data_IF_863590362728
#
_entry.id   IF_863590362728
#
_cell.length_a   1.000
_cell.length_b   1.000
_cell.length_c   1.000
_cell.angle_alpha   90.00
_cell.angle_beta   90.00
_cell.angle_gamma   90.00
#
_symmetry.space_group_name_H-M   'P 1'
#
loop_
_entity.id
_entity.type
_entity.pdbx_description
1 polymer ?
#
# COMPACT_ATOMS: atom_id res chain seq x y z
N UNK A 1 -7.17 -17.19 7.87
CA UNK A 1 -7.13 -16.02 8.93
C UNK A 1 -7.84 -16.24 10.17
N UNK A 2 -9.35 -16.71 10.06
CA UNK A 2 -10.58 -17.10 10.85
C UNK A 2 -10.10 -17.77 12.14
N UNK A 3 -9.32 -19.50 11.75
CA UNK A 3 -8.94 -20.59 12.30
C UNK A 3 -7.70 -20.69 12.77
N UNK A 4 -6.72 -19.68 12.43
CA UNK A 4 -5.43 -19.78 12.60
C UNK A 4 -5.02 -18.10 13.80
N UNK A 5 -5.33 -17.18 12.56
CA UNK A 5 -5.09 -15.71 13.27
C UNK A 5 -5.61 -15.60 14.55
N UNK A 6 -6.95 -15.65 14.37
CA UNK A 6 -8.45 -14.53 15.34
C UNK A 6 -8.35 -15.59 16.40
N UNK A 7 -7.92 -16.98 16.54
CA UNK A 7 -7.86 -17.87 17.63
C UNK A 7 -6.71 -17.45 18.87
N UNK A 8 -6.12 -16.75 18.62
CA UNK A 8 -4.91 -16.17 18.88
C UNK A 8 -4.88 -15.13 19.73
N UNK A 9 -5.99 -14.58 19.38
CA UNK A 9 -6.70 -13.19 20.05
C UNK A 9 -8.44 -13.77 20.76
N UNK A 10 -8.55 -14.69 20.98
CA UNK A 10 -9.73 -15.34 21.58
C UNK A 10 -10.97 -14.83 20.32
N UNK A 11 -10.64 -14.33 19.41
CA UNK A 11 -11.92 -13.72 18.63
C UNK A 11 -12.03 -15.48 17.49
N UNK A 12 -13.21 -15.06 17.47
CA UNK A 12 -13.93 -16.03 16.16
C UNK A 12 -15.01 -15.49 15.30
N UNK A 13 -15.08 -13.97 14.94
CA UNK A 13 -15.32 -13.15 13.85
C UNK A 13 -14.87 -12.39 13.36
N UNK A 14 -14.72 -12.28 11.87
CA UNK A 14 -14.11 -11.24 11.37
C UNK A 14 -15.13 -10.58 10.36
N UNK A 15 -14.96 -9.66 10.02
CA UNK A 15 -16.20 -8.41 9.35
C UNK A 15 -15.18 -8.29 7.39
N UNK A 16 -16.23 -8.93 7.04
CA UNK A 16 -16.16 -8.20 5.26
C UNK A 16 -16.17 -7.21 5.28
N UNK A 17 -14.72 -6.36 4.26
CA UNK A 17 -14.56 -5.52 4.06
C UNK A 17 -15.47 -4.24 3.20
N UNK A 18 -16.23 -5.51 2.58
CA UNK A 18 -17.61 -4.75 1.81
C UNK A 18 -18.55 -4.34 2.23
N UNK A 19 -19.07 -5.35 3.94
CA UNK A 19 -20.10 -4.53 5.00
C UNK A 19 -19.95 -4.11 5.95
N UNK A 20 -18.56 -3.30 5.84
CA UNK A 20 -17.98 -2.71 7.22
C UNK A 20 -18.56 -0.99 6.95
N UNK A 21 -19.00 -0.35 8.36
CA UNK A 21 -19.04 1.35 8.04
C UNK A 21 -18.27 1.40 8.46
N UNK A 22 -17.95 2.90 8.28
CA UNK A 22 -17.29 3.79 9.14
C UNK A 22 -17.07 3.95 10.72
N UNK A 23 -18.78 3.72 11.08
CA UNK A 23 -18.64 3.95 12.40
C UNK A 23 -18.40 2.48 13.14
N UNK A 24 -18.60 1.30 12.75
CA UNK A 24 -18.04 0.14 12.82
C UNK A 24 -16.64 -0.21 12.94
N UNK A 25 -15.87 0.13 12.33
CA UNK A 25 -14.47 0.33 11.63
C UNK A 25 -14.16 1.24 13.51
N UNK A 26 -14.59 2.38 13.37
CA UNK A 26 -14.30 3.10 14.62
C UNK A 26 -14.02 2.83 16.02
N UNK A 27 -15.58 2.16 16.33
CA UNK A 27 -16.23 1.75 17.50
C UNK A 27 -15.42 0.18 18.05
N UNK A 28 -15.38 -0.41 16.57
CA UNK A 28 -14.07 -1.64 17.18
C UNK A 28 -12.84 -1.28 17.32
N UNK A 29 -12.13 -0.22 16.20
CA UNK A 29 -10.87 -0.08 16.74
C UNK A 29 -10.41 0.72 18.12
N UNK A 30 -11.39 1.34 18.28
CA UNK A 30 -11.04 1.50 19.76
C UNK A 30 -12.11 0.78 21.19
N UNK A 31 -11.97 0.06 20.50
CA UNK A 31 -12.30 -1.37 21.51
C UNK A 31 -11.41 -2.13 22.34
N UNK A 32 -10.10 -2.18 21.81
CA UNK A 32 -9.05 -2.38 22.18
C UNK A 32 -7.34 -1.93 21.61
N UNK A 33 -6.23 -2.11 22.22
CA UNK A 33 -5.18 -1.77 21.91
C UNK A 33 -4.43 -3.12 21.81
N UNK A 34 -4.99 -4.04 21.80
CA UNK A 34 -3.93 -5.41 21.67
C UNK A 34 -4.96 -6.07 21.17
N UNK A 35 -6.21 -6.29 20.75
CA UNK A 35 -6.69 -7.03 19.73
C UNK A 35 -6.96 -6.41 18.51
N UNK A 36 -6.12 -7.25 17.69
CA UNK A 36 -6.56 -6.56 15.97
C UNK A 36 -8.00 -6.95 15.79
N UNK A 37 -8.17 -5.50 15.17
CA UNK A 37 -9.18 -5.05 13.98
C UNK A 37 -9.08 -6.06 13.12
N UNK A 38 -10.18 -6.94 12.50
CA UNK A 38 -9.76 -8.06 11.10
C UNK A 38 -10.84 -8.15 10.17
N UNK A 39 -10.26 -7.78 9.07
CA UNK A 39 -11.28 -7.44 8.04
C UNK A 39 -10.65 -8.50 7.14
N UNK A 40 -11.55 -8.85 6.26
CA UNK A 40 -11.36 -10.39 5.36
C UNK A 40 -12.13 -9.41 4.03
N UNK A 41 -12.23 -10.58 2.82
CA UNK A 41 -12.11 -10.17 1.61
C UNK A 41 -12.28 -8.69 1.32
N UNK A 42 -10.87 -8.01 1.28
CA UNK A 42 -10.47 -6.96 0.63
C UNK A 42 -10.24 -7.30 -0.56
N UNK A 43 -10.81 -6.58 -1.52
CA UNK A 43 -10.85 -6.34 -2.86
C UNK A 43 -10.98 -5.47 -3.58
N UNK A 44 -10.13 -4.12 -3.66
CA UNK A 44 -10.28 -2.93 -4.07
C UNK A 44 -11.01 -2.82 -5.39
N UNK A 45 -10.59 -3.43 -6.31
CA UNK A 45 -11.10 -3.59 -7.83
C UNK A 45 -12.77 -3.36 -7.53
N UNK A 46 -13.56 -4.49 -6.57
CA UNK A 46 -14.60 -4.81 -6.15
C UNK A 46 -15.30 -4.08 -5.25
N UNK A 47 -14.96 -3.12 -4.79
CA UNK A 47 -15.65 -2.19 -3.93
C UNK A 47 -15.87 -0.76 -4.67
N UNK A 48 -17.21 -0.29 -3.94
CA UNK A 48 -17.28 1.15 -4.49
C UNK A 48 -16.46 1.93 -4.09
N UNK A 49 -16.22 3.20 -4.50
CA UNK A 49 -15.24 4.44 -4.20
C UNK A 49 -15.56 4.84 -3.09
N UNK A 50 -16.85 5.28 -2.89
CA UNK A 50 -16.78 5.15 -1.26
C UNK A 50 -16.54 4.78 -0.07
N UNK A 51 -17.22 3.40 -0.70
CA UNK A 51 -16.59 2.46 0.75
C UNK A 51 -14.99 1.86 0.49
N UNK A 52 -14.50 2.16 -0.41
CA UNK A 52 -12.88 2.39 -0.86
C UNK A 52 -12.60 3.58 -0.13
N UNK A 53 -12.88 5.17 0.06
CA UNK A 53 -12.28 5.83 0.59
C UNK A 53 -12.44 5.89 2.40
N UNK A 54 -13.78 5.34 2.44
CA UNK A 54 -13.93 5.13 3.68
C UNK A 54 -12.66 4.22 4.44
N UNK A 55 -12.76 3.22 4.11
CA UNK A 55 -11.69 1.89 4.12
C UNK A 55 -10.14 2.71 4.54
N UNK A 56 -9.71 3.68 3.16
CA UNK A 56 -8.35 3.70 3.61
C UNK A 56 -8.07 4.83 4.42
N UNK A 57 -9.20 5.82 4.55
CA UNK A 57 -9.26 6.92 5.53
C UNK A 57 -8.77 5.99 7.15
N UNK A 58 -9.63 5.09 7.02
CA UNK A 58 -9.67 4.40 8.37
C UNK A 58 -8.37 3.80 8.38
N UNK A 59 -7.30 3.26 7.27
CA UNK A 59 -6.08 2.82 7.34
C UNK A 59 -5.64 3.90 7.89
N UNK A 60 -5.30 5.14 7.36
CA UNK A 60 -4.37 6.44 7.63
C UNK A 60 -4.43 6.36 9.03
N UNK A 61 -5.87 6.56 9.16
CA UNK A 61 -6.24 7.04 10.46
C UNK A 61 -5.69 6.40 11.82
N UNK A 62 -5.85 4.75 11.53
CA UNK A 62 -5.09 4.20 12.93
C UNK A 62 -3.67 4.00 12.69
N UNK A 63 -3.12 3.94 11.89
CA UNK A 63 -1.50 3.98 11.36
C UNK A 63 -1.32 4.82 11.96
N UNK A 64 -1.67 6.51 11.86
CA UNK A 64 -1.15 7.69 12.20
C UNK A 64 -1.67 8.24 13.70
N UNK A 65 -2.45 7.11 14.27
CA UNK A 65 -2.93 7.51 15.82
C UNK A 65 -3.99 8.52 15.99
N UNK A 66 -4.83 9.01 14.53
CA UNK A 66 -5.68 9.80 14.67
C UNK A 66 -7.17 9.27 15.43
N UNK A 67 -7.27 10.00 16.22
CA UNK A 67 -8.88 9.96 17.10
C UNK A 67 -10.18 10.06 15.75
N UNK A 68 -10.76 9.04 16.16
CA UNK A 68 -11.80 9.17 14.89
C UNK A 68 -13.23 9.72 16.17
N UNK A 69 -13.71 10.85 15.57
CA UNK A 69 -15.23 11.77 16.40
C UNK A 69 -16.67 11.12 15.97
N UNK A 70 -17.13 11.47 16.64
CA UNK A 70 -19.14 11.58 16.10
C UNK A 70 -19.37 12.40 17.59
N UNK A 71 -20.45 13.16 16.46
CA UNK A 71 -21.01 14.01 16.90
C UNK A 71 -22.35 12.83 17.71
N UNK A 72 -23.08 13.68 18.71
CA UNK A 72 -24.25 12.85 19.53
C UNK A 72 -25.46 14.16 18.89
N UNK A 73 -26.84 13.74 19.41
CA UNK A 73 -27.80 14.33 19.25
C UNK A 73 -27.60 15.87 19.94
N UNK A 74 -26.94 15.63 20.93
CA UNK A 74 -26.99 16.80 22.15
C UNK A 74 -26.09 17.94 21.80
N UNK A 75 -25.64 17.71 20.95
CA UNK A 75 -24.14 18.33 20.04
C UNK A 75 -22.56 18.21 20.85
N UNK A 76 -23.22 17.31 21.26
CA UNK A 76 -21.91 16.68 22.20
C UNK A 76 -20.95 15.66 21.28
N UNK A 77 -19.48 15.67 21.08
CA UNK A 77 -18.59 14.82 20.73
C UNK A 77 -18.04 13.73 21.68
N UNK A 78 -17.86 12.67 20.64
CA UNK A 78 -17.38 11.26 21.44
C UNK A 78 -15.81 11.12 20.28
N UNK A 79 -14.37 10.88 21.17
CA UNK A 79 -13.52 10.54 20.54
C UNK A 79 -13.52 8.95 20.62
N UNK A 80 -12.74 8.68 19.66
CA UNK A 80 -11.99 7.17 19.55
C UNK A 80 -10.97 7.32 19.59
N UNK A 81 -10.68 6.46 20.53
CA UNK A 81 -8.71 6.24 19.85
C UNK A 81 -8.57 5.25 19.19
N UNK A 82 -8.02 4.81 17.84
CA UNK A 82 -7.94 3.95 16.86
C UNK A 82 -6.74 3.17 17.41
N UNK A 83 -6.99 2.42 18.07
CA UNK A 83 -5.80 2.17 18.86
C UNK A 83 -5.70 0.32 18.92
N UNK A 84 -6.58 -0.25 17.78
CA UNK A 84 -6.16 -1.24 17.96
C UNK A 84 -5.50 -1.77 16.48
N UNK A 85 -4.38 -2.54 16.64
CA UNK A 85 -3.41 -3.19 15.68
C UNK A 85 -4.85 -3.71 14.46
N UNK A 86 -4.09 -3.63 13.01
CA UNK A 86 -5.38 -3.92 11.78
C UNK A 86 -5.08 -4.60 11.02
N UNK A 87 -5.64 -6.04 10.83
CA UNK A 87 -5.38 -6.83 9.94
C UNK A 87 -6.58 -7.45 8.85
N UNK A 88 -5.76 -7.07 7.65
CA UNK A 88 -6.94 -7.29 6.55
C UNK A 88 -5.97 -8.16 5.44
N UNK A 89 -7.31 -8.93 5.12
CA UNK A 89 -6.75 -10.31 4.35
C UNK A 89 -7.84 -10.01 3.03
N UNK A 90 -7.25 -10.36 1.60
CA UNK A 90 -7.76 -10.50 0.55
C UNK A 90 -7.19 -10.74 -0.69
N UNK A 91 -7.81 -10.51 -1.90
CA UNK A 91 -7.00 -11.07 -2.90
C UNK A 91 -6.11 -9.82 -3.66
N UNK A 92 -6.45 -8.86 -3.71
CA UNK A 92 -5.78 -7.88 -3.95
C UNK A 92 -4.86 -7.00 -3.26
N UNK A 93 -3.99 -6.50 -3.23
CA UNK A 93 -3.44 -5.26 -2.37
C UNK A 93 -3.85 -3.69 -2.66
N UNK A 94 -3.59 -2.95 -1.70
CA UNK A 94 -4.27 -1.55 -1.63
C UNK A 94 -3.16 -1.08 -2.92
N UNK A 95 -4.38 -0.08 -4.21
CA UNK A 95 -3.67 0.29 -5.24
C UNK A 95 -2.77 2.09 -4.97
N UNK A 96 -3.12 2.33 -3.31
CA UNK A 96 -2.46 3.69 -3.18
C UNK A 96 -1.34 3.65 -2.62
N UNK A 97 -0.13 3.76 -3.23
CA UNK A 97 1.32 3.67 -2.39
C UNK A 97 1.43 4.45 -1.19
N UNK A 98 0.45 5.12 -0.30
CA UNK A 98 0.82 5.97 0.96
C UNK A 98 -0.22 4.96 1.84
N UNK A 99 -1.34 3.78 1.12
CA UNK A 99 -1.41 2.45 2.04
C UNK A 99 -0.21 1.36 2.26
N UNK A 100 0.11 1.51 0.88
CA UNK A 100 1.25 0.42 1.19
C UNK A 100 2.78 0.61 1.92
N UNK A 101 3.09 1.68 1.98
CA UNK A 101 3.85 2.25 3.19
C UNK A 101 3.79 2.30 4.39
N UNK A 102 2.07 2.12 4.77
CA UNK A 102 1.48 1.71 6.06
C UNK A 102 1.64 0.69 6.38
N UNK A 103 1.34 -0.40 5.29
CA UNK A 103 0.93 -2.09 5.67
C UNK A 103 2.59 -2.58 5.76
N UNK A 104 2.38 -3.75 6.27
CA UNK A 104 3.16 -4.73 5.87
C UNK A 104 2.68 -5.71 5.05
N UNK A 105 2.69 -6.25 4.13
CA UNK A 105 2.05 -7.59 3.09
C UNK A 105 2.75 -8.77 3.64
N UNK A 106 1.91 -9.73 3.15
CA UNK A 106 2.42 -11.17 3.82
C UNK A 106 1.79 -11.61 2.56
N UNK A 107 2.46 -11.99 1.48
CA UNK A 107 1.75 -13.10 0.58
C UNK A 107 1.96 -14.59 0.82
N UNK A 108 0.20 -15.24 0.50
CA UNK A 108 0.00 -16.48 0.57
C UNK A 108 0.05 -17.30 -0.40
N UNK A 109 0.65 -18.50 -1.13
CA UNK A 109 0.40 -19.03 -1.91
C UNK A 109 -0.60 -20.33 -1.67
N UNK A 110 -1.16 -21.05 -2.84
CA UNK A 110 -1.19 -22.33 -2.72
C UNK A 110 -0.37 -23.21 -2.52
N UNK A 111 0.60 -22.72 -3.43
CA UNK A 111 1.90 -23.32 -3.15
C UNK A 111 3.08 -23.67 -2.39
N UNK A 112 2.44 -22.50 -1.31
CA UNK A 112 3.26 -22.89 0.21
C UNK A 112 2.51 -24.20 0.69
N UNK A 113 1.50 -24.48 0.44
CA UNK A 113 0.97 -25.78 1.11
C UNK A 113 0.82 -27.32 0.20
N UNK A 114 2.04 -26.70 -0.77
CA UNK A 114 1.72 -28.28 -1.78
C UNK A 114 2.73 -29.07 -1.01
N UNK A 115 4.07 -28.94 -0.33
CA UNK A 115 4.43 -30.55 0.51
C UNK A 115 3.28 -31.08 1.41
N UNK A 116 3.43 -31.83 1.77
CA UNK A 116 2.76 -33.05 2.56
C UNK A 116 2.62 -32.66 4.17
N UNK A 117 4.42 -32.18 4.55
CA UNK A 117 4.60 -31.74 5.71
C UNK A 117 3.99 -30.59 5.72
N UNK A 118 4.16 -29.74 5.27
CA UNK A 118 3.31 -28.20 5.12
C UNK A 118 1.49 -28.25 5.24
N UNK A 119 1.04 -29.43 4.81
CA UNK A 119 -0.21 -29.49 4.43
C UNK A 119 -0.41 -30.05 5.92
N UNK A 120 0.34 -31.41 6.42
CA UNK A 120 -0.35 -31.56 7.87
C UNK A 120 0.16 -30.44 9.00
N UNK A 121 1.18 -29.93 9.22
CA UNK A 121 1.21 -28.43 9.61
C UNK A 121 -0.02 -27.63 9.76
N UNK A 122 -0.77 -27.38 8.62
CA UNK A 122 -1.98 -26.43 8.71
C UNK A 122 -2.73 -27.35 9.08
N UNK A 123 -2.97 -28.65 9.13
CA UNK A 123 -4.40 -29.30 9.41
C UNK A 123 -4.40 -29.37 10.72
N UNK A 124 -2.65 -29.62 11.88
CA UNK A 124 -2.70 -29.43 13.24
C UNK A 124 -3.22 -27.85 13.85
N UNK A 125 -2.66 -26.93 13.09
CA UNK A 125 -3.02 -25.73 13.79
C UNK A 125 -4.69 -25.14 13.42
N UNK A 126 -5.00 -25.97 12.36
CA UNK A 126 -6.55 -25.61 11.85
C UNK A 126 -7.52 -26.08 12.73
N UNK A 127 -7.22 -27.47 13.59
CA UNK A 127 -7.96 -27.77 14.80
C UNK A 127 -8.07 -27.14 16.41
N UNK A 128 -6.70 -26.03 16.08
CA UNK A 128 -6.37 -26.49 17.42
C UNK A 128 -6.48 -24.93 18.35
N UNK A 129 -7.73 -25.13 17.73
CA UNK A 129 -8.51 -23.09 18.68
C UNK A 129 -8.05 -22.71 20.05
N UNK A 130 -8.03 -24.14 20.96
CA UNK A 130 -7.59 -23.86 22.21
C UNK A 130 -6.15 -23.75 22.80
N UNK A 131 -5.54 -24.19 22.22
CA UNK A 131 -3.79 -24.50 22.02
C UNK A 131 -3.87 -22.95 21.06
N UNK A 132 -4.12 -22.37 20.11
CA UNK A 132 -3.77 -21.17 19.76
C UNK A 132 -3.99 -20.02 20.85
N UNK A 133 -5.16 -20.25 21.37
CA UNK A 133 -5.46 -19.27 22.57
C UNK A 133 -4.72 -19.58 23.74
N UNK A 134 -4.22 -20.67 24.00
CA UNK A 134 -3.34 -20.41 24.90
C UNK A 134 -1.83 -19.30 24.81
N UNK A 135 -1.49 -20.01 23.10
CA UNK A 135 -0.53 -18.99 22.93
C UNK A 135 -0.84 -17.58 22.84
N UNK A 136 -1.77 -17.21 22.41
CA UNK A 136 -2.21 -15.96 22.60
C UNK A 136 -2.22 -14.62 24.13
N UNK A 137 -2.42 -16.08 25.08
CA UNK A 137 -2.61 -15.76 26.46
C UNK A 137 -1.02 -15.65 27.13
N UNK A 138 -0.12 -16.38 26.61
CA UNK A 138 0.94 -16.28 26.71
C UNK A 138 1.93 -15.29 26.12
N UNK A 139 1.42 -14.54 24.84
CA UNK A 139 2.31 -13.84 24.30
C UNK A 139 1.58 -12.70 25.18
N UNK A 140 0.17 -12.28 24.99
CA UNK A 140 0.21 -11.23 25.78
C UNK A 140 0.82 -10.63 27.42
N UNK A 141 0.62 -12.33 28.03
CA UNK A 141 1.42 -12.12 29.45
C UNK A 141 2.74 -11.11 29.60
N UNK A 142 3.40 -12.40 28.29
CA UNK A 142 5.20 -11.70 28.15
C UNK A 142 4.88 -10.35 27.92
N UNK A 143 4.03 -9.90 26.98
CA UNK A 143 4.12 -8.59 26.44
C UNK A 143 4.00 -7.64 27.15
N UNK A 144 2.90 -7.89 28.52
CA UNK A 144 2.45 -7.03 29.46
C UNK A 144 3.41 -7.04 31.09
N UNK A 145 4.58 -7.89 30.64
CA UNK A 145 5.73 -8.05 31.49
C UNK A 145 6.88 -7.20 31.40
N UNK A 146 6.85 -7.21 29.72
CA UNK A 146 8.08 -6.26 28.91
C UNK A 146 7.79 -4.86 29.14
N UNK A 147 8.59 -4.36 29.95
CA UNK A 147 8.81 -3.05 30.22
C UNK A 147 8.67 -1.64 28.82
N UNK A 148 8.09 -0.64 29.26
CA UNK A 148 7.97 0.13 27.63
C UNK A 148 9.77 0.52 27.34
N UNK A 149 10.37 0.58 28.05
CA UNK A 149 11.93 0.83 27.85
C UNK A 149 12.63 -0.41 27.42
N UNK A 150 12.08 -1.28 27.56
CA UNK A 150 12.64 -2.75 26.67
C UNK A 150 11.80 -3.00 25.14
N UNK A 151 10.64 -2.75 25.06
CA UNK A 151 10.35 -2.57 23.95
C UNK A 151 10.55 -1.68 23.00
N UNK A 152 11.18 -0.01 23.46
CA UNK A 152 11.68 0.93 22.77
C UNK A 152 12.93 0.00 22.52
N UNK A 153 13.77 -0.20 23.38
CA UNK A 153 15.57 -0.73 23.12
C UNK A 153 14.96 -2.13 22.06
N UNK A 154 13.88 -2.71 21.64
CA UNK A 154 14.20 -3.83 20.22
C UNK A 154 13.78 -3.08 19.46
N UNK A 155 12.81 -2.08 19.37
CA UNK A 155 12.64 -1.39 18.21
C UNK A 155 13.79 -0.61 17.73
N UNK A 156 14.09 0.35 18.46
CA UNK A 156 15.44 1.29 18.30
C UNK A 156 16.76 0.42 17.36
N UNK A 157 16.86 -1.24 18.17
CA UNK A 157 17.79 -1.47 17.63
C UNK A 157 17.06 -2.39 15.84
N UNK A 158 16.16 -2.81 16.29
CA UNK A 158 15.23 -2.82 14.66
C UNK A 158 15.56 -2.22 13.75
N UNK A 159 15.49 -0.93 14.35
CA UNK A 159 15.69 0.00 12.78
C UNK A 159 16.68 0.61 12.14
N UNK A 160 17.90 -0.19 13.64
CA UNK A 160 19.36 -0.38 12.88
C UNK A 160 19.76 -1.43 11.98
N UNK A 161 18.66 -2.27 12.24
CA UNK A 161 18.91 -3.71 11.20
C UNK A 161 18.64 -3.99 9.83
N UNK A 162 17.91 -3.07 9.65
CA UNK A 162 17.23 -2.43 8.19
C UNK A 162 18.26 -1.56 6.98
N UNK A 163 18.00 -1.75 5.81
CA UNK A 163 18.74 -0.80 5.09
C UNK A 163 18.16 0.21 5.32
N UNK A 164 19.23 1.37 5.26
CA UNK A 164 18.76 2.74 5.20
C UNK A 164 17.85 3.53 3.84
N UNK A 165 18.37 3.19 3.00
CA UNK A 165 17.29 3.41 1.80
C UNK A 165 16.16 2.92 1.51
N UNK A 166 15.58 2.17 2.77
CA UNK A 166 13.96 2.13 2.87
C UNK A 166 13.41 3.32 3.16
N UNK A 167 11.88 3.51 2.72
CA UNK A 167 11.70 4.90 3.17
C UNK A 167 11.08 4.47 5.01
N UNK A 168 11.42 5.94 5.52
CA UNK A 168 11.33 5.56 7.10
C UNK A 168 9.99 4.75 7.73
N UNK A 169 8.61 5.02 7.02
CA UNK A 169 7.78 3.94 8.00
C UNK A 169 7.36 2.69 7.28
N UNK A 170 8.43 2.36 6.16
CA UNK A 170 9.26 0.62 6.05
C UNK A 170 9.59 0.15 7.16
N UNK A 171 10.68 0.63 7.37
CA UNK A 171 11.74 0.55 8.38
C UNK A 171 10.90 0.75 9.82
N UNK A 172 10.28 1.34 10.24
CA UNK A 172 9.27 1.47 11.61
C UNK A 172 8.10 0.38 11.44
N UNK A 173 7.76 0.15 10.27
CA UNK A 173 6.79 -1.00 10.30
C UNK A 173 7.37 -2.39 10.92
N UNK A 174 8.98 -2.81 9.62
CA UNK A 174 10.15 -3.97 10.19
C UNK A 174 10.56 -3.84 11.68
N UNK A 175 10.76 -2.33 12.06
CA UNK A 175 11.56 -3.16 13.56
C UNK A 175 10.28 -3.05 13.97
N UNK A 176 9.00 -2.39 14.38
CA UNK A 176 7.75 -3.48 14.88
C UNK A 176 7.86 -4.98 15.04
N UNK A 177 7.92 -5.03 13.59
CA UNK A 177 7.98 -6.73 13.20
C UNK A 177 8.98 -7.21 14.22
N UNK A 178 10.32 -6.87 14.36
CA UNK A 178 11.35 -7.18 14.76
C UNK A 178 11.17 -7.04 16.65
N UNK A 179 10.95 -5.98 16.97
CA UNK A 179 10.10 -6.24 18.33
C UNK A 179 8.96 -7.27 18.51
N UNK A 180 8.26 -7.44 17.83
CA UNK A 180 7.28 -8.40 18.05
C UNK A 180 8.21 -10.19 18.22
N UNK A 181 9.56 -10.29 17.21
CA UNK A 181 10.32 -11.69 17.70
C UNK A 181 10.93 -11.82 18.46
N UNK A 182 11.41 -10.80 18.94
CA UNK A 182 12.29 -10.16 20.33
C UNK A 182 11.19 -10.74 21.35
N UNK A 183 10.26 -10.61 21.83
CA UNK A 183 9.12 -11.01 22.35
C UNK A 183 9.06 -12.31 22.01
N UNK A 184 8.78 -13.40 21.22
CA UNK A 184 8.42 -14.54 21.22
C UNK A 184 9.80 -15.35 21.32
N UNK A 185 10.80 -14.43 20.94
CA UNK A 185 12.22 -15.11 21.78
C UNK A 185 12.37 -15.23 23.23
N UNK A 186 11.99 -14.23 24.03
CA UNK A 186 12.02 -14.23 25.34
C UNK A 186 10.80 -15.20 26.11
N UNK A 187 9.77 -15.13 25.34
CA UNK A 187 8.72 -16.25 25.60
C UNK A 187 9.24 -17.91 25.55
N UNK A 188 10.40 -18.19 24.05
CA UNK A 188 10.96 -19.34 24.05
C UNK A 188 12.32 -19.64 25.27
N UNK A 189 12.76 -18.33 25.88
CA UNK A 189 13.29 -18.55 26.77
C UNK A 189 12.86 -18.84 28.28
N UNK A 190 11.93 -18.00 28.21
CA UNK A 190 10.77 -18.40 29.87
C UNK A 190 10.44 -19.99 29.73
N UNK A 191 10.09 -20.88 28.51
CA UNK A 191 10.14 -22.01 28.34
C UNK A 191 11.07 -22.86 28.69
N UNK A 192 12.60 -22.40 28.56
CA UNK A 192 13.48 -23.02 27.91
C UNK A 192 13.81 -23.35 26.75
N UNK A 193 12.84 -23.52 25.63
CA UNK A 193 13.05 -24.05 24.37
C UNK A 193 14.18 -22.86 23.62
N UNK A 194 14.67 -23.65 22.62
CA UNK A 194 15.87 -22.78 22.26
C UNK A 194 14.94 -22.24 21.06
N UNK A 195 15.39 -21.56 20.39
CA UNK A 195 14.98 -20.42 19.20
C UNK A 195 14.66 -21.93 18.14
N UNK A 196 15.72 -22.16 17.74
CA UNK A 196 16.20 -23.03 16.43
C UNK A 196 14.95 -24.28 16.51
N UNK A 197 15.28 -24.63 17.71
CA UNK A 197 14.01 -25.89 17.85
C UNK A 197 12.68 -25.55 17.40
N UNK A 198 12.36 -24.60 17.68
CA UNK A 198 11.04 -23.97 17.47
C UNK A 198 10.94 -23.40 16.39
N UNK A 199 11.67 -22.74 15.81
CA UNK A 199 11.29 -21.91 14.10
C UNK A 199 12.65 -22.19 13.22
N UNK A 200 12.34 -22.12 12.24
CA UNK A 200 13.15 -22.88 11.02
C UNK A 200 13.81 -21.78 10.40
N UNK A 201 13.78 -20.41 10.72
CA UNK A 201 14.79 -19.54 10.61
C UNK A 201 15.86 -18.94 11.47
N UNK A 202 16.80 -18.40 11.66
CA UNK A 202 16.98 -17.50 12.80
C UNK A 202 16.63 -16.20 12.77
N UNK A 203 17.17 -15.32 13.64
CA UNK A 203 16.82 -14.02 13.92
C UNK A 203 16.97 -13.30 12.82
N UNK A 204 18.34 -13.22 12.48
CA UNK A 204 19.17 -12.97 10.71
C UNK A 204 18.59 -12.91 9.83
N UNK A 205 18.07 -14.46 9.61
CA UNK A 205 17.57 -14.64 8.88
C UNK A 205 15.67 -14.66 8.67
N UNK A 206 14.92 -14.16 9.34
CA UNK A 206 13.58 -13.29 9.82
C UNK A 206 14.18 -11.99 9.36
N UNK A 207 15.13 -11.66 9.66
CA UNK A 207 15.23 -10.15 9.25
C UNK A 207 15.63 -9.86 7.74
N UNK A 208 16.50 -10.61 7.47
CA UNK A 208 16.16 -10.90 5.73
C UNK A 208 15.39 -11.66 5.07
N UNK A 209 14.61 -12.07 5.62
CA UNK A 209 13.18 -12.43 4.90
C UNK A 209 12.36 -11.37 4.86
N UNK A 210 12.19 -10.64 6.21
CA UNK A 210 11.29 -9.77 5.99
C UNK A 210 11.30 -8.43 5.63
N UNK A 211 13.04 -7.69 5.34
CA UNK A 211 13.58 -6.82 3.97
C UNK A 211 13.01 -7.86 2.69
N UNK A 212 13.40 -8.27 2.34
CA UNK A 212 13.25 -9.15 1.13
C UNK A 212 11.52 -8.87 0.93
N UNK A 213 10.82 -9.33 1.28
CA UNK A 213 9.43 -9.32 1.25
C UNK A 213 8.76 -8.19 0.92
N UNK A 214 9.48 -7.15 1.78
CA UNK A 214 9.00 -6.12 2.15
C UNK A 214 9.53 -5.07 0.85
N UNK A 215 10.61 -5.43 0.37
CA UNK A 215 11.55 -4.90 -1.12
C UNK A 215 10.86 -5.57 -2.29
N UNK A 216 10.17 -6.86 -2.48
CA UNK A 216 9.22 -7.09 -3.27
C UNK A 216 8.23 -6.44 -3.29
N UNK A 217 7.62 -6.43 -2.66
CA UNK A 217 6.31 -5.30 -2.54
C UNK A 217 5.78 -4.28 -2.62
N UNK A 218 7.41 -3.39 -1.95
CA UNK A 218 7.42 -2.03 -2.98
C UNK A 218 7.88 -1.38 -4.50
N UNK A 219 8.34 -3.00 -4.47
CA UNK A 219 9.15 -3.19 -6.18
C UNK A 219 7.99 -3.86 -7.12
N UNK A 220 7.32 -4.48 -6.98
CA UNK A 220 5.93 -4.96 -7.47
C UNK A 220 4.98 -3.63 -7.48
N UNK A 221 5.29 -3.22 -6.78
CA UNK A 221 4.34 -1.80 -6.50
C UNK A 221 4.84 -0.10 -7.08
N UNK A 222 6.47 -0.25 -7.36
CA UNK A 222 7.12 0.52 -8.45
C UNK A 222 6.98 -0.14 -9.93
N UNK A 223 6.58 -1.21 -10.01
CA UNK A 223 5.57 -1.36 -11.16
C UNK A 223 4.18 -0.05 -11.40
N UNK A 224 3.68 0.22 -10.15
CA UNK A 224 2.87 1.06 -10.01
C UNK A 224 3.52 2.37 -8.89
N UNK A 225 4.86 2.60 -8.79
CA UNK A 225 5.18 3.52 -8.66
C UNK A 225 5.53 4.60 -9.17
N UNK A 226 5.07 4.27 -10.82
CA UNK A 226 4.67 5.49 -11.55
C UNK A 226 3.92 6.88 -10.66
N UNK A 227 4.79 7.93 -10.64
CA UNK A 227 4.06 8.94 -9.61
C UNK A 227 3.14 8.83 -10.51
N UNK A 228 1.35 10.02 -9.82
CA UNK A 228 0.34 10.22 -10.68
C UNK A 228 0.34 10.71 -11.67
N UNK A 229 1.44 11.27 -12.22
CA UNK A 229 1.97 12.14 -13.55
C UNK A 229 2.49 11.26 -14.45
N UNK A 230 3.13 10.47 -14.06
CA UNK A 230 3.58 8.78 -14.74
C UNK A 230 2.52 8.20 -16.07
N UNK A 231 1.94 8.11 -14.41
CA UNK A 231 0.65 7.35 -14.70
C UNK A 231 -0.85 8.13 -15.79
N UNK A 232 -0.56 9.47 -15.72
CA UNK A 232 -1.48 9.63 -16.29
C UNK A 232 -1.03 9.68 -17.76
N UNK A 233 0.31 10.20 -18.44
CA UNK A 233 1.04 10.40 -19.67
C UNK A 233 0.90 8.49 -19.98
N UNK A 234 1.02 7.32 -19.04
CA UNK A 234 0.91 6.58 -19.85
C UNK A 234 -0.59 6.07 -20.52
N UNK A 235 -1.62 6.68 -19.99
CA UNK A 235 -2.45 6.47 -20.69
C UNK A 235 -2.85 7.63 -21.22
N UNK A 236 -2.40 8.89 -21.24
CA UNK A 236 -2.00 9.87 -22.45
C UNK A 236 -1.42 8.58 -23.81
N UNK A 237 -0.84 8.58 -23.76
CA UNK A 237 0.05 7.65 -24.90
C UNK A 237 -1.11 6.52 -25.08
N UNK A 238 -1.66 6.02 -24.58
CA UNK A 238 -2.75 4.96 -25.01
C UNK A 238 -3.85 5.28 -25.59
N UNK A 239 -4.63 7.08 -25.33
CA UNK A 239 -5.79 7.31 -26.13
C UNK A 239 -6.07 7.37 -27.44
N UNK A 240 -4.30 7.10 -28.47
CA UNK A 240 -4.61 7.23 -29.76
C UNK A 240 -4.50 8.27 -29.81
N UNK A 241 -3.52 9.80 -29.44
CA UNK A 241 -3.31 10.84 -29.60
C UNK A 241 -2.46 10.99 -30.87
N UNK A 242 -2.75 12.35 -31.55
CA UNK A 242 -2.20 12.58 -33.04
C UNK A 242 -1.31 13.64 -32.76
N UNK A 243 -0.17 12.99 -33.81
CA UNK A 243 0.93 13.66 -33.62
C UNK A 243 0.72 15.34 -34.31
N UNK A 244 1.31 16.09 -34.46
CA UNK A 244 1.01 17.41 -35.44
C UNK A 244 -0.21 18.28 -34.70
N UNK A 245 -1.29 17.73 -34.18
CA UNK A 245 -2.39 17.73 -33.56
C UNK A 245 -2.19 18.24 -32.22
N UNK A 246 -1.94 17.14 -31.38
CA UNK A 246 -2.37 16.82 -29.76
C UNK A 246 -0.47 17.31 -29.24
N UNK A 247 0.32 16.65 -29.97
CA UNK A 247 1.77 16.83 -29.32
C UNK A 247 3.12 17.04 -30.42
N UNK A 248 4.14 17.29 -30.11
CA UNK A 248 5.50 16.97 -31.12
C UNK A 248 6.48 16.98 -30.39
N UNK A 249 7.26 16.88 -30.85
CA UNK A 249 8.54 16.05 -30.52
C UNK A 249 9.90 17.15 -30.71
N UNK A 250 10.92 18.05 -30.67
CA UNK A 250 11.88 18.18 -30.79
C UNK A 250 12.45 17.44 -32.16
N UNK A 251 13.53 17.92 -32.52
CA UNK A 251 14.30 17.20 -33.60
C UNK A 251 15.29 16.07 -32.95
N UNK A 252 15.67 16.28 -31.86
CA UNK A 252 16.20 14.75 -31.39
C UNK A 252 15.08 13.86 -30.81
N UNK A 253 13.76 14.22 -30.40
CA UNK A 253 12.96 13.15 -30.23
C UNK A 253 12.96 13.18 -28.46
N UNK A 254 14.04 13.93 -28.21
CA UNK A 254 14.47 13.76 -26.59
C UNK A 254 12.88 14.72 -25.39
N UNK A 255 12.73 15.47 -26.36
CA UNK A 255 11.61 16.69 -25.58
C UNK A 255 10.22 16.13 -25.90
N UNK A 256 9.07 16.18 -25.75
CA UNK A 256 7.62 16.44 -25.59
C UNK A 256 7.04 17.40 -25.62
N UNK A 257 6.54 18.35 -26.67
CA UNK A 257 5.66 19.10 -26.75
C UNK A 257 4.39 19.09 -26.76
N UNK A 258 3.60 19.07 -25.54
CA UNK A 258 2.48 18.75 -25.57
C UNK A 258 1.34 19.90 -25.35
N UNK A 259 0.28 19.60 -26.01
CA UNK A 259 -1.06 20.63 -25.75
C UNK A 259 -1.73 20.56 -24.52
N UNK A 260 -1.28 20.81 -22.98
CA UNK A 260 -1.58 19.74 -22.01
C UNK A 260 -3.08 19.88 -22.14
N UNK A 261 -3.55 21.59 -21.62
CA UNK A 261 -5.00 21.45 -21.37
C UNK A 261 -5.78 20.83 -22.35
N UNK A 262 -5.52 20.85 -23.57
CA UNK A 262 -6.48 20.54 -24.75
C UNK A 262 -6.10 17.83 -24.41
N UNK A 263 -5.26 17.97 -24.01
CA UNK A 263 -5.00 16.52 -23.58
C UNK A 263 -5.54 16.33 -22.87
N UNK A 264 -5.33 16.55 -21.42
CA UNK A 264 -5.83 16.69 -20.49
C UNK A 264 -7.65 16.66 -20.06
N UNK A 265 -8.20 17.41 -21.23
CA UNK A 265 -9.78 17.06 -21.25
C UNK A 265 -9.77 16.34 -22.19
N UNK A 266 -9.26 15.84 -23.26
CA UNK A 266 -9.31 14.60 -23.72
C UNK A 266 -9.24 12.92 -23.12
N UNK A 267 -8.21 13.34 -21.81
CA UNK A 267 -7.85 12.20 -20.61
C UNK A 267 -9.01 12.03 -20.20
N UNK A 268 -9.43 13.38 -19.44
CA UNK A 268 -10.75 12.85 -18.57
C UNK A 268 -11.84 12.67 -19.25
N UNK A 269 -12.11 12.52 -20.38
CA UNK A 269 -12.99 12.35 -21.22
C UNK A 269 -13.00 10.63 -21.55
N UNK A 270 -11.72 10.34 -21.98
CA UNK A 270 -11.28 8.66 -22.32
C UNK A 270 -11.32 7.97 -21.08
N UNK A 271 -11.12 8.64 -20.11
CA UNK A 271 -10.99 7.40 -18.58
C UNK A 271 -12.90 7.73 -18.44
N UNK A 272 -13.01 8.38 -18.20
CA UNK A 272 -14.99 8.46 -17.80
C UNK A 272 -15.26 7.45 -19.13
N UNK A 273 -15.20 7.35 -20.42
CA UNK A 273 -15.88 6.43 -21.72
C UNK A 273 -15.90 5.09 -21.29
N UNK A 274 -14.14 5.01 -21.28
CA UNK A 274 -13.79 3.56 -20.93
C UNK A 274 -13.71 3.20 -19.61
N UNK A 275 -14.00 3.41 -18.52
CA UNK A 275 -13.93 3.59 -16.80
C UNK A 275 -12.36 2.97 -16.07
N UNK A 276 -11.39 3.82 -16.66
CA UNK A 276 -10.50 3.53 -16.62
C UNK A 276 -10.08 3.80 -14.85
N UNK A 277 -9.77 2.32 -14.51
CA UNK A 277 -9.84 2.48 -12.83
C UNK A 277 -8.50 3.14 -12.53
N UNK A 278 -8.26 4.39 -10.94
CA UNK A 278 -7.48 5.45 -10.55
C UNK A 278 -7.56 6.12 -10.40
N UNK A 279 -6.46 7.44 -9.54
CA UNK A 279 -6.99 8.41 -9.47
C UNK A 279 -6.77 9.29 -10.35
N UNK A 280 -7.54 10.51 -10.03
CA UNK A 280 -7.82 11.56 -11.42
C UNK A 280 -7.63 12.73 -10.46
N UNK A 281 -6.26 13.94 -10.67
CA UNK A 281 -6.23 14.77 -9.94
C UNK A 281 -7.25 16.07 -10.70
N UNK A 282 -7.49 16.96 -10.28
CA UNK A 282 -7.84 18.40 -11.21
C UNK A 282 -6.90 18.46 -12.04
N UNK A 283 -6.97 19.23 -12.70
CA UNK A 283 -6.07 19.55 -14.04
C UNK A 283 -4.75 21.09 -13.14
N UNK A 284 -5.87 21.83 -12.26
CA UNK A 284 -4.59 22.53 -11.46
C UNK A 284 -3.62 21.81 -10.66
N UNK A 285 -4.23 21.30 -10.46
CA UNK A 285 -3.36 19.83 -9.15
C UNK A 285 -2.21 19.39 -9.81
N UNK A 286 -2.58 18.16 -11.46
CA UNK A 286 -1.76 17.95 -12.30
C UNK A 286 -0.77 18.82 -12.19
N UNK A 287 -1.11 19.86 -13.05
CA UNK A 287 -0.13 20.82 -13.45
C UNK A 287 0.75 21.25 -12.21
N UNK A 288 0.37 21.48 -10.68
CA UNK A 288 1.37 21.62 -9.82
C UNK A 288 2.30 20.43 -9.51
N UNK A 289 1.63 19.05 -9.98
CA UNK A 289 2.43 17.93 -9.45
C UNK A 289 3.53 18.38 -10.82
N UNK A 290 2.97 17.86 -11.83
CA UNK A 290 4.25 17.99 -12.95
C UNK A 290 5.06 18.86 -12.63
N UNK A 291 5.14 20.21 -12.32
CA UNK A 291 6.21 21.36 -11.84
C UNK A 291 6.98 20.91 -11.57
N UNK A 292 6.75 20.12 -10.23
CA UNK A 292 7.44 19.16 -9.50
C UNK A 292 8.11 18.73 -9.90
N UNK A 293 7.71 17.45 -10.70
CA UNK A 293 8.46 16.21 -11.23
C UNK A 293 10.13 16.73 -11.66
N UNK A 294 10.72 15.73 -11.98
CA UNK A 294 11.90 15.77 -12.51
C UNK A 294 11.78 16.10 -14.02
N UNK A 295 10.46 15.21 -14.25
CA UNK A 295 9.61 15.37 -16.13
C UNK A 295 9.71 16.68 -16.94
N UNK A 296 9.41 17.93 -15.99
CA UNK A 296 8.96 19.03 -16.50
C UNK A 296 10.61 20.03 -16.75
N UNK A 297 10.01 19.97 -17.66
CA UNK A 297 10.72 21.19 -18.69
C UNK A 297 10.93 22.67 -18.82
N UNK A 298 9.52 22.92 -19.05
CA UNK A 298 9.07 24.11 -19.40
C UNK A 298 7.48 24.18 -19.65
N UNK A 299 7.13 25.68 -18.91
CA UNK A 299 5.04 25.89 -19.48
C UNK A 299 5.46 27.12 -20.37
N UNK A 300 3.93 26.74 -20.90
CA UNK A 300 3.44 27.46 -21.56
C UNK A 300 4.56 28.45 -22.71
N UNK A 301 5.11 27.32 -23.43
CA UNK A 301 5.88 27.51 -24.62
C UNK A 301 5.50 28.01 -25.64
N UNK A 302 5.60 28.81 -26.70
CA UNK A 302 5.21 29.01 -28.05
C UNK A 302 5.63 28.30 -29.07
N UNK A 303 4.69 26.93 -29.78
CA UNK A 303 5.22 26.11 -30.28
C UNK A 303 4.21 26.01 -31.39
N UNK A 304 5.09 25.54 -32.51
CA UNK A 304 3.81 25.31 -33.39
C UNK A 304 3.82 23.61 -33.70
N UNK A 305 2.43 23.43 -33.54
CA UNK A 305 2.02 21.90 -33.33
C UNK A 305 1.46 21.97 -34.93
N UNK A 306 1.80 21.20 -36.14
CA UNK A 306 1.14 21.24 -37.56
C UNK A 306 0.85 22.56 -37.28
N UNK A 307 -0.12 22.76 -38.45
CA UNK A 307 -0.29 24.48 -38.56
C UNK A 307 -1.09 25.21 -37.54
N UNK A 308 -1.22 24.71 -36.42
CA UNK A 308 -1.61 25.86 -35.84
C UNK A 308 -0.40 26.10 -34.42
N UNK A 309 0.03 27.23 -33.87
CA UNK A 309 0.87 28.14 -33.11
C UNK A 309 -0.26 28.25 -31.73
N UNK A 310 0.99 27.15 -30.35
CA UNK A 310 -0.25 27.06 -29.34
C UNK A 310 1.20 27.17 -28.05
N UNK A 311 0.45 27.33 -26.78
CA UNK A 311 0.74 27.10 -25.96
C UNK A 311 1.15 25.50 -25.34
N UNK A 312 2.62 25.01 -25.62
CA UNK A 312 2.58 24.10 -25.33
C UNK A 312 3.65 23.84 -23.58
N UNK A 313 3.30 22.38 -23.44
CA UNK A 313 3.81 22.00 -21.97
C UNK A 313 5.08 21.09 -22.37
N UNK A 314 6.32 21.30 -22.38
CA UNK A 314 7.87 20.27 -22.85
C UNK A 314 8.13 19.58 -21.34
N UNK A 315 7.97 18.46 -21.86
CA UNK A 315 8.07 16.93 -20.82
C UNK A 315 9.82 16.76 -21.52
N UNK A 316 10.43 16.26 -20.40
CA UNK A 316 11.63 14.99 -20.58
C UNK A 316 11.08 13.34 -21.58
N UNK A 317 10.95 13.48 -22.67
CA UNK A 317 10.86 12.12 -23.11
C UNK A 317 11.20 11.15 -22.93
N UNK A 318 12.86 11.37 -22.85
CA UNK A 318 14.05 10.82 -22.86
C UNK A 318 13.70 9.73 -20.95
N UNK A 319 13.74 10.68 -20.21
CA UNK A 319 13.47 10.13 -18.43
C UNK A 319 11.49 9.56 -18.71
N UNK A 320 10.93 10.05 -19.41
CA UNK A 320 9.87 9.84 -18.79
C UNK A 320 9.38 8.00 -19.52
N UNK A 321 10.19 7.75 -20.80
CA UNK A 321 10.31 6.30 -21.49
C UNK A 321 11.11 5.69 -20.68
N UNK A 322 12.14 6.05 -19.71
CA UNK A 322 12.81 5.04 -18.59
C UNK A 322 11.38 4.66 -17.67
N UNK A 323 10.38 5.52 -17.14
CA UNK A 323 9.80 5.05 -16.39
C UNK A 323 8.71 4.63 -16.01
N UNK A 324 7.99 4.55 -17.44
CA UNK A 324 6.36 4.46 -17.96
C UNK A 324 6.50 3.75 -19.34
N UNK A 325 5.55 3.27 -19.78
CA UNK A 325 5.22 3.16 -21.09
C UNK A 325 4.02 4.17 -22.01
N UNK A 326 5.29 5.04 -22.71
CA UNK A 326 4.70 5.94 -23.53
C UNK A 326 4.70 5.83 -25.07
N UNK A 327 5.33 4.56 -25.12
CA UNK A 327 5.51 3.86 -26.68
C UNK A 327 4.23 4.37 -27.87
N UNK A 328 3.26 4.46 -26.80
CA UNK A 328 1.75 4.95 -28.05
C UNK A 328 2.18 6.60 -29.01
N UNK A 329 2.92 7.32 -27.81
CA UNK A 329 3.15 8.90 -28.10
C UNK A 329 4.34 8.54 -29.62
N UNK A 330 5.44 7.59 -29.60
CA UNK A 330 6.10 6.86 -30.89
C UNK A 330 5.04 6.26 -31.92
N UNK A 331 4.00 5.51 -31.79
CA UNK A 331 2.85 4.49 -32.68
C UNK A 331 2.26 5.69 -33.90
N UNK A 332 2.12 6.73 -32.94
CA UNK A 332 1.63 8.06 -33.62
C UNK A 332 2.19 8.37 -34.59
N UNK A 333 3.94 8.33 -34.84
CA UNK A 333 4.30 8.68 -36.07
C UNK A 333 4.18 7.95 -37.10
N UNK A 334 3.78 6.41 -37.20
CA UNK A 334 3.45 6.10 -38.47
C UNK A 334 1.89 6.11 -38.87
N UNK A 335 1.92 7.10 -39.82
CA UNK A 335 0.78 7.32 -40.87
C UNK A 335 -0.02 5.76 -40.47
N UNK A 336 -1.33 6.25 -41.24
CA UNK A 336 -2.03 5.16 -41.26
C UNK A 336 -2.13 5.31 -42.99
N UNK A 337 -1.55 4.17 -43.72
CA UNK A 337 -1.82 4.10 -45.20
C UNK A 337 -3.15 4.16 -45.78
#
# INVERSE_FOLDING_TARGET
MERILLPIFCRNKINAASQVTAFTLMKEAASSNLVPLALDEFKPSKLDRNRLSVLYNHFRDSYDGHAGVRGRADQSMIAYDLAAPLIVAGEESPDEAAIRERSMELLFSKKDLQSAERRMAFNRLYGSDTALGRLGRTLLEAALQTSPKQARCWYEDGCGKFAKELPARVINNLACGYAGLCLLEQVCVGFRLEWDAVFPLDMDACVRFSETAVRSYLLDGSTNNQSIVEQTFEIMARMGLFPEVDYTFDDTGKLLYIRLSHVYDLYTKYRRDYAVVGEVLPYSQFKKQLMHSDLFVQANVQKRIGTESCKAWIVDYELLRTRCDVAGFEEGRVAPL
#
